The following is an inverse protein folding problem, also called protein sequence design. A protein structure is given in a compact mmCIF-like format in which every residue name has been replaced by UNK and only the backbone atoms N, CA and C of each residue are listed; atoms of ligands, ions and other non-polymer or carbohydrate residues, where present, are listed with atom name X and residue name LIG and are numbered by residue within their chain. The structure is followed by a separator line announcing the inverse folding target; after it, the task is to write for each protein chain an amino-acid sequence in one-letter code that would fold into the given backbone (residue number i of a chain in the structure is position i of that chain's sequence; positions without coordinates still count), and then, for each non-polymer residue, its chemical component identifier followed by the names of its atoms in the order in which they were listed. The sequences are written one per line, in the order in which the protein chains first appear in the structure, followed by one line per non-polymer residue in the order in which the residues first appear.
data_IF_011782619980
#
_entry.id   IF_011782619980
#
_cell.length_a   1.000
_cell.length_b   1.000
_cell.length_c   1.000
_cell.angle_alpha   90.00
_cell.angle_beta   90.00
_cell.angle_gamma   90.00
#
_symmetry.space_group_name_H-M   'P 1'
#
loop_
_entity.id
_entity.type
_entity.pdbx_description
1 polymer ?
#
# COMPACT_ATOMS: atom_id res chain seq x y z
N UNK A 1 20.04 19.06 11.83
CA UNK A 1 19.85 19.20 11.11
C UNK A 1 18.85 17.82 10.74
N UNK A 2 17.20 17.93 10.72
CA UNK A 2 16.17 16.73 10.17
C UNK A 2 16.80 16.50 8.79
N UNK A 3 17.61 15.21 9.14
CA UNK A 3 17.62 15.19 7.67
C UNK A 3 16.77 14.24 6.67
N UNK A 4 15.75 13.72 7.51
CA UNK A 4 14.20 13.54 6.44
C UNK A 4 13.42 14.74 7.15
N UNK A 5 13.13 14.90 5.91
CA UNK A 5 11.67 16.18 6.25
C UNK A 5 10.34 15.51 4.74
N UNK A 6 9.32 16.10 5.39
CA UNK A 6 8.28 15.81 3.98
C UNK A 6 8.36 15.91 2.52
N UNK A 7 9.35 17.14 2.26
CA UNK A 7 9.23 17.30 1.15
C UNK A 7 10.20 16.49 0.44
N UNK A 8 11.24 16.20 1.57
CA UNK A 8 12.05 15.36 0.38
C UNK A 8 11.73 14.33 0.49
N UNK A 9 10.91 13.60 0.79
CA UNK A 9 9.60 12.24 0.82
C UNK A 9 9.37 12.39 -0.17
N UNK A 10 8.56 13.65 -0.57
CA UNK A 10 7.40 13.74 -1.40
C UNK A 10 8.32 13.83 -2.71
N UNK A 11 9.39 14.20 -2.95
CA UNK A 11 10.40 14.28 -3.93
C UNK A 11 10.89 12.87 -4.44
N UNK A 12 10.94 12.11 -3.24
CA UNK A 12 11.66 10.42 -3.86
C UNK A 12 10.46 9.79 -4.11
N UNK A 13 9.40 9.96 -4.03
CA UNK A 13 8.13 9.18 -4.17
C UNK A 13 7.81 9.63 -5.80
N UNK A 14 8.11 11.12 -6.19
CA UNK A 14 7.91 11.66 -7.28
C UNK A 14 8.93 10.77 -8.50
N UNK A 15 10.04 10.72 -7.90
CA UNK A 15 11.47 10.17 -8.46
C UNK A 15 11.31 8.57 -8.82
N UNK A 16 10.47 8.21 -7.58
CA UNK A 16 10.11 6.43 -7.99
C UNK A 16 9.30 5.95 -9.08
N UNK A 17 8.25 6.97 -8.65
CA UNK A 17 7.19 7.11 -9.81
C UNK A 17 8.10 7.76 -11.08
N UNK A 18 8.57 8.49 -11.51
CA UNK A 18 9.09 8.13 -12.71
C UNK A 18 9.84 7.27 -13.61
N UNK A 19 10.87 7.14 -12.72
CA UNK A 19 11.72 5.83 -13.11
C UNK A 19 10.98 4.73 -13.66
N UNK A 20 9.78 4.38 -12.38
CA UNK A 20 9.04 3.27 -12.61
C UNK A 20 8.90 3.81 -14.19
N UNK A 21 7.87 4.57 -14.56
CA UNK A 21 7.31 4.70 -15.79
C UNK A 21 7.93 4.49 -16.76
N UNK A 22 9.45 5.29 -16.75
CA UNK A 22 10.54 4.79 -17.78
C UNK A 22 10.93 3.57 -18.01
N UNK A 23 11.03 2.75 -16.88
CA UNK A 23 11.54 1.28 -17.05
C UNK A 23 10.16 0.57 -17.73
N UNK A 24 9.18 0.72 -16.86
CA UNK A 24 7.85 0.27 -18.03
C UNK A 24 7.76 0.52 -19.20
N UNK A 25 8.11 1.80 -19.83
CA UNK A 25 7.87 2.07 -20.72
C UNK A 25 9.11 1.65 -22.19
N UNK A 26 10.12 1.17 -21.60
CA UNK A 26 11.18 0.57 -22.01
C UNK A 26 10.75 0.15 -23.46
N UNK A 27 9.94 -1.34 -23.40
CA UNK A 27 9.36 -2.12 -24.27
C UNK A 27 8.61 -1.23 -25.59
N UNK A 28 8.14 0.22 -25.03
CA UNK A 28 7.34 0.87 -26.36
C UNK A 28 8.15 1.46 -26.76
N UNK A 29 9.57 2.08 -25.99
CA UNK A 29 10.28 3.04 -27.33
C UNK A 29 10.75 2.22 -27.73
N UNK A 30 11.41 0.76 -28.27
CA UNK A 30 11.88 0.07 -29.49
C UNK A 30 12.23 -1.09 -29.33
N UNK A 31 12.63 -1.35 -27.47
CA UNK A 31 12.68 -2.21 -27.31
C UNK A 31 11.89 -3.81 -26.83
N UNK A 32 11.19 -4.23 -27.95
CA UNK A 32 9.80 -5.23 -28.36
C UNK A 32 10.33 -6.02 -29.15
N UNK A 33 10.11 -7.37 -29.33
CA UNK A 33 10.12 -8.15 -30.10
C UNK A 33 9.22 -8.06 -31.98
N UNK A 34 8.66 -6.97 -31.96
CA UNK A 34 8.14 -6.63 -32.67
C UNK A 34 9.03 -6.56 -34.84
N UNK A 35 9.84 -6.48 -34.39
CA UNK A 35 10.87 -6.27 -35.35
C UNK A 35 11.37 -7.78 -36.05
N UNK A 36 11.34 -8.37 -35.20
CA UNK A 36 11.70 -10.37 -35.41
C UNK A 36 10.47 -10.57 -35.83
N UNK A 37 9.67 -10.48 -35.27
CA UNK A 37 7.94 -11.23 -35.54
C UNK A 37 7.77 -10.95 -36.69
N UNK A 38 8.23 -9.84 -37.73
CA UNK A 38 7.84 -9.53 -39.00
C UNK A 38 8.72 -10.00 -39.97
N UNK A 39 9.94 -10.61 -39.35
CA UNK A 39 11.25 -10.79 -40.35
C UNK A 39 10.82 -12.35 -40.29
N UNK A 40 10.26 -13.26 -39.69
CA UNK A 40 9.96 -14.31 -39.74
C UNK A 40 8.30 -14.63 -40.18
N UNK A 41 8.11 -13.65 -41.12
CA UNK A 41 6.79 -14.02 -41.71
C UNK A 41 5.55 -14.67 -41.13
N UNK A 42 5.63 -14.46 -39.82
CA UNK A 42 4.47 -14.69 -39.16
C UNK A 42 3.03 -14.05 -39.32
N UNK A 43 3.26 -12.53 -39.70
CA UNK A 43 2.44 -11.40 -39.57
C UNK A 43 1.81 -11.56 -41.58
N UNK A 44 -0.14 -12.31 -40.84
CA UNK A 44 -0.92 -12.00 -42.04
C UNK A 44 -0.90 -10.73 -42.35
N UNK A 45 -1.22 -10.44 -43.31
CA UNK A 45 -1.68 -9.08 -44.24
C UNK A 45 -2.35 -7.77 -43.44
N UNK A 46 -3.10 -8.69 -42.57
CA UNK A 46 -3.60 -7.95 -41.77
C UNK A 46 -2.90 -6.85 -39.96
N UNK A 47 -1.92 -7.94 -39.74
CA UNK A 47 -1.05 -7.42 -38.21
C UNK A 47 -1.41 -7.73 -37.84
N UNK A 48 -2.46 -8.95 -37.66
CA UNK A 48 -2.77 -9.52 -36.27
C UNK A 48 -1.98 -10.59 -35.44
N UNK A 49 -1.60 -10.07 -33.77
CA UNK A 49 -0.68 -10.38 -32.99
C UNK A 49 -1.30 -11.05 -32.10
N UNK A 50 -1.31 -12.76 -31.85
CA UNK A 50 -1.80 -12.77 -30.54
C UNK A 50 -1.49 -11.74 -29.33
N UNK A 51 -2.38 -11.69 -28.57
CA UNK A 51 -1.49 -10.98 -27.40
C UNK A 51 -0.96 -12.19 -26.24
N UNK A 52 -0.08 -12.51 -26.33
CA UNK A 52 0.64 -13.18 -25.37
C UNK A 52 1.99 -12.15 -24.85
N UNK A 53 2.31 -12.26 -23.34
CA UNK A 53 3.54 -11.51 -23.39
C UNK A 53 4.99 -11.76 -23.48
N UNK A 54 5.03 -13.44 -24.08
CA UNK A 54 6.55 -13.96 -24.28
C UNK A 54 6.33 -13.31 -25.94
N UNK A 55 5.60 -12.82 -26.84
CA UNK A 55 5.26 -12.41 -27.96
C UNK A 55 6.23 -11.17 -27.96
N UNK A 56 5.32 -10.44 -27.55
CA UNK A 56 5.32 -8.59 -27.48
C UNK A 56 6.28 -8.20 -26.60
N UNK A 57 6.78 -8.79 -25.68
CA UNK A 57 7.81 -8.59 -24.61
C UNK A 57 9.10 -9.26 -24.88
N UNK A 58 10.88 -8.77 -25.17
CA UNK A 58 11.65 -9.22 -24.87
C UNK A 58 11.97 -10.44 -23.93
N UNK A 59 12.49 -11.68 -24.14
CA UNK A 59 12.92 -11.85 -22.82
C UNK A 59 14.14 -11.72 -22.07
N UNK A 60 14.93 -11.21 -23.04
CA UNK A 60 16.27 -10.32 -23.04
C UNK A 60 16.20 -9.11 -21.83
N UNK A 61 15.15 -8.25 -22.37
CA UNK A 61 14.64 -6.82 -21.39
C UNK A 61 14.33 -7.54 -20.08
N UNK A 62 13.58 -8.58 -19.84
CA UNK A 62 12.53 -9.14 -18.49
C UNK A 62 13.65 -9.73 -17.65
N UNK A 63 14.94 -10.15 -18.15
CA UNK A 63 15.99 -10.63 -17.46
C UNK A 63 17.27 -9.91 -17.01
N UNK A 64 17.68 -9.14 -18.29
CA UNK A 64 18.92 -8.37 -17.98
C UNK A 64 18.71 -7.04 -17.76
N UNK A 65 17.18 -6.25 -17.79
CA UNK A 65 17.16 -5.03 -17.86
C UNK A 65 16.34 -4.94 -16.18
N UNK A 66 15.27 -5.85 -16.12
CA UNK A 66 14.23 -5.08 -15.67
C UNK A 66 15.00 -6.39 -14.00
N UNK A 67 14.94 -7.70 -14.58
CA UNK A 67 15.91 -8.50 -13.36
C UNK A 67 16.68 -8.10 -13.16
N UNK A 68 17.55 -8.21 -13.20
CA UNK A 68 18.89 -8.25 -12.49
C UNK A 68 19.47 -6.57 -12.55
N UNK A 69 18.64 -5.78 -13.06
CA UNK A 69 19.00 -4.29 -13.19
C UNK A 69 17.95 -3.26 -12.44
N UNK A 70 17.08 -3.62 -12.19
CA UNK A 70 15.67 -3.24 -11.27
C UNK A 70 15.43 -3.81 -10.37
N UNK A 71 14.81 -5.41 -10.46
CA UNK A 71 14.96 -5.76 -9.31
C UNK A 71 15.43 -6.67 -8.15
N UNK A 72 16.57 -7.47 -8.46
CA UNK A 72 17.05 -8.28 -8.04
C UNK A 72 18.81 -6.93 -6.89
N UNK A 73 18.98 -5.72 -7.50
CA UNK A 73 19.89 -4.78 -6.59
C UNK A 73 19.42 -4.22 -5.78
N UNK A 74 17.99 -3.93 -5.54
CA UNK A 74 17.36 -3.41 -4.75
C UNK A 74 16.69 -4.26 -3.54
N UNK A 75 16.52 -5.74 -4.24
CA UNK A 75 16.44 -6.89 -3.00
C UNK A 75 17.35 -6.87 -2.30
N UNK A 76 18.72 -7.16 -2.89
CA UNK A 76 20.05 -7.07 -2.36
C UNK A 76 20.37 -6.36 -1.22
N UNK A 77 20.13 -5.08 -1.57
CA UNK A 77 20.76 -4.01 -0.79
C UNK A 77 19.85 -3.51 0.20
N UNK A 78 17.92 -4.52 0.31
CA UNK A 78 17.09 -4.34 1.33
C UNK A 78 17.73 -5.70 2.11
N UNK A 79 18.15 -6.97 1.34
CA UNK A 79 18.24 -7.99 2.67
C UNK A 79 19.70 -7.35 3.50
N UNK A 80 20.74 -7.05 2.47
CA UNK A 80 21.94 -6.38 3.51
C UNK A 80 21.86 -5.09 4.58
N UNK A 81 20.79 -4.42 4.58
CA UNK A 81 20.04 -3.85 5.60
C UNK A 81 19.44 -4.20 6.50
N UNK A 82 18.69 -5.71 6.21
CA UNK A 82 18.05 -5.93 7.48
C UNK A 82 18.64 -6.84 8.05
N UNK A 83 19.87 -7.84 7.18
CA UNK A 83 20.59 -8.32 8.24
C UNK A 83 21.72 -7.69 8.79
N UNK A 84 22.22 -6.62 8.73
CA UNK A 84 22.75 -5.47 9.18
C UNK A 84 21.91 -5.29 10.92
N UNK A 85 21.19 -4.84 10.62
CA UNK A 85 19.89 -4.44 11.22
C UNK A 85 19.80 -5.71 12.60
N UNK A 86 19.32 -6.69 12.07
CA UNK A 86 19.21 -7.95 12.67
C UNK A 86 20.49 -8.38 13.56
N UNK A 87 21.50 -8.27 12.85
CA UNK A 87 22.82 -8.26 13.47
C UNK A 87 23.41 -7.58 14.53
N UNK A 88 22.88 -6.25 14.42
CA UNK A 88 23.00 -5.16 15.39
C UNK A 88 22.39 -5.29 16.69
N UNK A 89 20.90 -5.81 16.50
CA UNK A 89 19.53 -6.19 17.38
C UNK A 89 19.98 -7.43 18.26
N UNK A 90 20.82 -8.27 17.59
CA UNK A 90 21.13 -9.66 18.24
C UNK A 90 23.05 -9.52 19.38
N UNK A 91 23.36 -8.62 19.01
CA UNK A 91 25.14 -7.93 19.07
C UNK A 91 24.52 -7.04 20.29
N UNK A 92 23.18 -6.03 20.49
CA UNK A 92 22.63 -5.69 21.67
C UNK A 92 22.40 -6.03 22.77
N UNK A 93 21.24 -7.37 22.01
CA UNK A 93 20.40 -8.23 23.02
C UNK A 93 22.15 -9.20 23.37
N UNK A 94 23.14 -10.12 23.41
CA UNK A 94 23.84 -10.29 23.74
C UNK A 94 24.66 -9.71 24.93
N UNK A 95 24.96 -8.16 24.82
CA UNK A 95 25.71 -7.39 25.78
C UNK A 95 24.32 -6.76 26.73
N UNK A 96 23.35 -7.08 26.76
CA UNK A 96 22.65 -6.46 27.68
C UNK A 96 22.08 -7.99 28.68
N UNK A 97 22.39 -9.42 28.16
CA UNK A 97 22.26 -10.36 29.10
C UNK A 97 23.71 -10.70 30.31
N UNK A 98 24.77 -9.61 29.99
CA UNK A 98 25.59 -9.24 31.06
C UNK A 98 25.38 -8.19 31.59
N UNK A 99 24.94 -7.15 31.44
CA UNK A 99 24.59 -5.90 32.00
C UNK A 99 23.26 -6.03 32.91
N UNK A 100 23.13 -6.35 33.94
CA UNK A 100 21.79 -6.71 34.30
C UNK A 100 21.59 -4.99 35.18
N UNK A 101 21.05 -3.90 34.66
CA UNK A 101 21.00 -2.60 35.30
C UNK A 101 19.73 -2.48 34.25
N UNK A 102 19.06 -1.67 35.65
CA UNK A 102 17.48 -1.42 34.61
C UNK A 102 17.54 0.37 34.04
N UNK A 103 17.23 0.83 33.04
CA UNK A 103 16.34 1.73 32.65
C UNK A 103 15.65 1.50 30.94
N UNK A 104 14.30 2.38 30.69
CA UNK A 104 13.46 2.15 30.11
C UNK A 104 13.70 2.29 28.83
N UNK A 105 15.38 2.72 27.74
CA UNK A 105 14.92 2.22 26.12
C UNK A 105 14.38 1.34 25.36
N UNK A 106 14.20 -0.12 26.23
CA UNK A 106 13.73 -1.39 25.54
C UNK A 106 12.42 -1.11 25.07
N UNK A 107 11.33 -0.20 25.54
CA UNK A 107 9.92 -0.02 24.70
C UNK A 107 10.48 0.60 23.51
N UNK A 108 10.95 1.46 23.29
CA UNK A 108 11.10 2.45 22.12
C UNK A 108 11.66 2.03 21.02
N UNK A 109 12.78 1.07 21.28
CA UNK A 109 13.58 -0.29 20.55
C UNK A 109 12.45 -0.90 20.13
N UNK A 110 12.16 -2.08 20.75
CA UNK A 110 10.76 -2.73 20.59
C UNK A 110 9.57 -2.36 19.90
N UNK A 111 9.51 -1.40 19.52
CA UNK A 111 8.11 -0.59 18.73
C UNK A 111 9.01 -0.24 17.19
N UNK A 112 10.19 -0.06 17.41
CA UNK A 112 10.94 0.30 16.16
C UNK A 112 11.18 -0.96 15.30
N UNK A 113 11.70 -2.18 15.93
CA UNK A 113 11.93 -3.47 15.54
C UNK A 113 10.93 -4.06 15.47
N UNK A 114 9.25 -3.68 15.89
CA UNK A 114 8.55 -4.75 15.41
C UNK A 114 7.98 -4.09 14.11
N UNK A 115 7.94 -2.76 14.01
CA UNK A 115 8.23 -1.83 12.37
C UNK A 115 9.07 -2.42 11.92
N UNK A 116 10.33 -2.83 11.98
CA UNK A 116 11.35 -2.89 11.17
C UNK A 116 10.72 -4.26 10.70
N UNK A 117 10.76 -5.57 11.42
CA UNK A 117 10.17 -6.61 11.23
C UNK A 117 8.88 -6.96 10.57
N UNK A 118 7.92 -6.18 10.56
CA UNK A 118 6.86 -5.97 9.76
C UNK A 118 7.55 -5.64 7.94
N UNK A 119 8.42 -4.84 8.42
CA UNK A 119 8.81 -4.33 6.82
C UNK A 119 9.46 -5.57 6.57
N UNK A 120 10.49 -5.98 6.67
CA UNK A 120 10.62 -7.28 6.46
C UNK A 120 10.04 -8.38 6.09
N UNK A 121 9.32 -8.61 6.56
CA UNK A 121 7.89 -9.72 6.31
C UNK A 121 7.31 -9.35 4.79
N UNK A 122 6.86 -7.95 5.05
CA UNK A 122 6.58 -7.52 3.23
C UNK A 122 7.44 -7.78 2.53
N UNK A 123 8.71 -7.12 2.14
CA UNK A 123 9.31 -7.87 1.17
C UNK A 123 9.83 -8.85 1.50
N UNK A 124 10.02 -10.00 1.91
CA UNK A 124 9.69 -11.05 1.66
C UNK A 124 9.04 -12.10 1.33
N UNK A 125 7.72 -11.33 1.26
CA UNK A 125 6.41 -11.68 0.72
C UNK A 125 6.71 -11.27 -0.51
N UNK A 126 7.16 -10.19 -0.97
CA UNK A 126 7.34 -9.25 -2.26
C UNK A 126 8.40 -10.30 -3.13
N UNK A 127 9.38 -10.52 -2.62
CA UNK A 127 10.02 -11.74 -3.28
C UNK A 127 9.83 -13.48 -3.45
N UNK A 128 9.15 -13.55 -2.06
CA UNK A 128 8.66 -14.98 -2.53
C UNK A 128 7.45 -14.73 -3.75
N UNK A 129 6.60 -13.90 -3.99
CA UNK A 129 5.66 -13.57 -4.98
C UNK A 129 5.99 -12.92 -6.61
N UNK A 130 7.21 -12.54 -6.56
CA UNK A 130 7.92 -11.82 -7.55
C UNK A 130 9.00 -13.05 -7.97
N UNK A 131 9.72 -13.66 -7.46
CA UNK A 131 10.68 -14.69 -7.92
C UNK A 131 10.01 -15.93 -8.26
N UNK A 132 9.15 -16.64 -8.57
CA UNK A 132 8.62 -17.71 -9.36
C UNK A 132 8.32 -17.11 -10.77
N UNK A 133 7.69 -15.69 -10.89
CA UNK A 133 7.56 -15.42 -12.07
C UNK A 133 9.11 -14.96 -12.67
N UNK A 134 10.09 -14.61 -12.23
CA UNK A 134 11.33 -13.93 -12.47
C UNK A 134 11.95 -15.28 -12.95
N UNK A 135 12.45 -16.81 -12.48
CA UNK A 135 12.71 -17.84 -12.18
C UNK A 135 12.25 -18.22 -13.99
N UNK A 136 10.69 -18.16 -13.94
CA UNK A 136 9.92 -18.61 -15.16
C UNK A 136 11.05 -18.15 -16.46
N UNK A 137 10.68 -16.44 -16.32
CA UNK A 137 11.33 -15.88 -17.78
C UNK A 137 12.76 -16.11 -17.55
N UNK A 138 14.01 -16.45 -16.75
CA UNK A 138 15.01 -17.07 -16.68
C UNK A 138 15.08 -18.12 -17.33
N UNK A 139 14.64 -18.97 -17.45
CA UNK A 139 14.09 -20.19 -17.35
C UNK A 139 13.69 -20.08 -19.36
N UNK A 140 12.92 -19.63 -19.40
CA UNK A 140 12.46 -19.38 -21.10
C UNK A 140 13.62 -18.44 -21.62
N UNK A 141 14.73 -17.56 -21.13
CA UNK A 141 15.85 -17.06 -21.81
C UNK A 141 16.71 -17.99 -21.92
N UNK A 142 17.07 -19.25 -20.56
CA UNK A 142 18.36 -19.48 -20.90
C UNK A 142 18.29 -21.15 -21.26
N UNK A 143 17.08 -21.40 -21.55
CA UNK A 143 16.65 -22.96 -21.84
C UNK A 143 15.18 -22.76 -22.54
N UNK A 144 15.26 -22.46 -23.82
CA UNK A 144 14.08 -22.38 -24.75
C UNK A 144 13.58 -23.59 -25.06
N UNK A 145 14.30 -25.02 -25.00
CA UNK A 145 13.52 -25.93 -25.08
C UNK A 145 13.16 -26.43 -23.56
N UNK A 146 12.90 -26.08 -22.83
CA UNK A 146 12.30 -26.67 -21.48
C UNK A 146 11.17 -26.42 -21.68
N UNK A 147 10.22 -27.92 -21.44
CA UNK A 147 8.91 -27.63 -21.06
C UNK A 147 8.47 -27.20 -19.37
N UNK A 148 7.95 -26.02 -19.77
CA UNK A 148 6.88 -25.09 -18.84
C UNK A 148 5.78 -25.50 -18.60
N UNK A 149 5.11 -26.43 -17.73
CA UNK A 149 3.52 -26.31 -17.46
C UNK A 149 2.90 -25.22 -17.29
N UNK A 150 2.04 -25.00 -18.28
CA UNK A 150 0.93 -24.12 -17.78
C UNK A 150 0.27 -23.73 -16.67
N UNK A 151 -0.05 -24.41 -15.36
CA UNK A 151 -0.52 -24.70 -14.09
C UNK A 151 0.94 -23.57 -13.46
N UNK A 152 1.94 -23.71 -13.33
CA UNK A 152 2.86 -23.08 -13.03
C UNK A 152 2.81 -21.56 -13.56
N UNK A 153 3.05 -21.20 -14.72
CA UNK A 153 2.78 -20.03 -15.15
C UNK A 153 1.63 -19.29 -14.80
N UNK A 154 0.47 -20.31 -14.82
CA UNK A 154 -0.67 -19.50 -14.12
C UNK A 154 -0.68 -18.98 -12.27
N UNK A 155 0.30 -20.22 -11.76
CA UNK A 155 0.29 -19.89 -10.22
C UNK A 155 1.21 -18.54 -10.14
N UNK A 156 2.22 -18.54 -10.85
CA UNK A 156 3.55 -17.74 -10.45
C UNK A 156 2.78 -16.32 -10.74
N UNK A 157 1.98 -16.00 -11.80
CA UNK A 157 1.11 -14.72 -12.00
C UNK A 157 0.25 -14.78 -11.46
N UNK A 158 -0.84 -15.52 -10.86
CA UNK A 158 -1.39 -15.36 -9.69
C UNK A 158 -0.71 -14.82 -8.32
N UNK A 159 0.20 -15.72 -7.79
CA UNK A 159 1.08 -14.93 -6.58
C UNK A 159 1.57 -13.52 -6.88
N UNK A 160 2.10 -13.00 -8.19
CA UNK A 160 2.46 -11.87 -8.36
C UNK A 160 1.26 -10.63 -7.86
N UNK A 161 0.22 -11.09 -8.61
CA UNK A 161 -1.17 -10.58 -8.28
C UNK A 161 -1.59 -10.44 -7.05
N UNK A 162 -1.71 -11.79 -6.37
CA UNK A 162 -1.91 -11.57 -5.02
C UNK A 162 -0.73 -10.70 -3.84
N UNK A 163 0.00 -10.19 -4.40
CA UNK A 163 0.91 -9.53 -3.28
C UNK A 163 0.34 -8.26 -3.34
N UNK A 164 -0.58 -7.70 -4.30
CA UNK A 164 -1.06 -6.35 -3.94
C UNK A 164 -2.26 -6.60 -2.52
N UNK A 165 -2.69 -7.90 -2.44
CA UNK A 165 -3.86 -7.60 -1.34
C UNK A 165 -2.77 -8.38 -0.16
N UNK A 166 -1.52 -8.61 -0.26
CA UNK A 166 -0.53 -9.00 0.82
C UNK A 166 -0.38 -7.92 1.78
N UNK A 167 -0.05 -6.57 1.23
CA UNK A 167 -0.24 -5.56 1.81
C UNK A 167 -0.82 -4.84 3.23
N UNK A 168 -2.64 -4.75 2.93
CA UNK A 168 -3.24 -4.51 4.01
C UNK A 168 -3.37 -5.89 5.12
N UNK A 169 -3.40 -7.26 4.67
CA UNK A 169 -3.35 -8.26 5.32
C UNK A 169 -2.27 -7.98 6.28
N UNK A 170 -1.11 -7.88 5.82
CA UNK A 170 -0.07 -7.49 6.62
C UNK A 170 -0.30 -6.70 7.62
N UNK A 171 -0.61 -5.38 7.27
CA UNK A 171 -0.40 -4.07 8.13
C UNK A 171 -1.34 -4.81 9.53
N UNK A 172 -2.74 -5.21 8.95
CA UNK A 172 -3.50 -5.42 9.90
C UNK A 172 -3.39 -6.30 10.79
N UNK A 173 -2.28 -7.19 11.02
CA UNK A 173 -2.02 -8.16 11.86
C UNK A 173 -0.68 -7.98 12.53
N UNK A 174 -0.15 -6.87 12.09
CA UNK A 174 1.35 -6.37 12.88
C UNK A 174 1.33 -5.19 13.31
N UNK A 175 0.27 -4.27 12.60
CA UNK A 175 0.31 -2.84 13.54
C UNK A 175 -0.62 -2.87 14.48
N UNK A 176 -1.16 -2.71 15.66
CA UNK A 176 -2.06 -2.68 16.73
C UNK A 176 -2.48 -1.74 16.40
N UNK A 177 -2.67 -0.47 15.82
CA UNK A 177 -2.66 0.75 15.13
C UNK A 177 -3.80 0.55 14.10
N UNK A 178 -3.42 -0.22 13.28
CA UNK A 178 -4.09 -0.38 11.90
C UNK A 178 -5.32 -0.93 12.22
N UNK A 179 -4.85 -2.49 13.33
CA UNK A 179 -5.60 -2.99 13.65
C UNK A 179 -6.84 -2.50 14.21
N UNK A 180 -6.82 -1.94 15.12
CA UNK A 180 -8.05 -1.41 16.00
C UNK A 180 -8.41 -0.58 15.25
N UNK A 181 -7.69 0.82 14.05
CA UNK A 181 -8.81 1.34 13.07
C UNK A 181 -9.88 0.43 12.10
N UNK A 182 -9.17 -0.80 11.79
CA UNK A 182 -9.73 -1.78 10.62
C UNK A 182 -10.99 -2.58 11.48
N UNK A 183 -10.65 -2.87 12.68
CA UNK A 183 -11.91 -3.08 13.50
C UNK A 183 -12.81 -2.09 14.17
N UNK A 184 -12.53 -1.14 14.14
CA UNK A 184 -13.57 0.28 14.34
C UNK A 184 -14.56 0.67 13.16
N UNK A 185 -13.83 0.47 11.84
CA UNK A 185 -14.55 0.90 10.59
C UNK A 185 -15.30 -0.61 10.44
N UNK A 186 -14.97 -1.85 10.87
CA UNK A 186 -16.03 -3.04 10.84
C UNK A 186 -16.74 -3.01 11.67
N UNK A 187 -16.65 -3.02 12.63
CA UNK A 187 -17.48 -2.63 13.79
C UNK A 187 -18.78 -1.59 12.93
N UNK A 188 -18.03 -0.28 12.46
CA UNK A 188 -19.49 1.00 11.73
C UNK A 188 -19.97 0.34 10.92
N UNK A 189 -19.79 -0.27 9.83
CA UNK A 189 -19.90 0.18 8.57
C UNK A 189 -20.50 -1.73 8.71
N UNK A 190 -19.73 -2.67 9.14
CA UNK A 190 -20.51 -3.89 8.44
C UNK A 190 -21.42 -4.96 9.94
N UNK A 191 -21.08 -4.14 11.23
CA UNK A 191 -22.04 -4.01 12.23
C UNK A 191 -23.71 -3.65 12.89
N UNK A 192 -23.03 -2.61 11.96
CA UNK A 192 -24.31 -1.71 12.33
C UNK A 192 -24.86 -1.29 13.65
N UNK A 193 -23.49 -1.55 14.76
CA UNK A 193 -23.18 -0.59 15.65
C UNK A 193 -23.16 0.73 16.06
N UNK A 194 -24.40 1.61 16.45
CA UNK A 194 -23.85 3.26 16.33
C UNK A 194 -22.71 2.89 17.11
N UNK A 195 -21.95 3.84 17.29
CA UNK A 195 -20.59 4.03 18.43
C UNK A 195 -21.45 5.39 19.37
N UNK A 196 -21.81 4.35 20.44
CA UNK A 196 -22.64 5.40 21.64
C UNK A 196 -21.21 6.72 21.12
N UNK A 197 -22.02 7.92 21.41
CA UNK A 197 -20.84 8.97 21.44
C UNK A 197 -20.08 9.00 22.40
N UNK A 198 -19.05 8.96 22.03
CA UNK A 198 -17.59 8.78 23.41
C UNK A 198 -17.94 10.44 23.95
N UNK A 199 -18.61 10.03 25.01
CA UNK A 199 -18.28 11.20 26.45
C UNK A 199 -17.12 11.91 26.60
N UNK A 200 -17.75 13.12 26.17
CA UNK A 200 -16.00 14.07 26.72
C UNK A 200 -15.14 13.06 27.68
N UNK A 201 -14.00 13.36 27.16
CA UNK A 201 -12.87 12.85 28.55
C UNK A 201 -13.07 14.27 29.78
N UNK A 202 -13.13 13.45 30.57
CA UNK A 202 -13.15 14.55 31.82
C UNK A 202 -11.39 14.81 31.72
N UNK A 203 -11.31 15.95 31.69
CA UNK A 203 -10.03 16.49 31.82
C UNK A 203 -9.88 16.38 33.69
N UNK A 204 -8.76 15.46 33.78
CA UNK A 204 -8.57 15.38 35.18
C UNK A 204 -8.11 16.76 35.35
N UNK A 205 -8.94 17.58 35.88
CA UNK A 205 -8.13 19.49 36.56
C UNK A 205 -9.30 19.11 37.81
N UNK A 206 -10.05 18.60 38.48
CA UNK A 206 -10.86 18.78 39.98
C UNK A 206 -10.88 17.96 40.86
N UNK A 207 -9.68 17.58 41.06
CA UNK A 207 -9.10 16.92 41.99
C UNK A 207 -8.32 17.05 43.36
N UNK A 208 -8.31 18.47 44.00
CA UNK A 208 -7.87 19.41 44.43
C UNK A 208 -8.41 21.07 45.08
N UNK A 209 -9.65 20.87 45.50
CA UNK A 209 -10.89 21.79 45.80
C UNK A 209 -11.73 21.43 47.26
N UNK A 210 -11.31 20.27 47.64
CA UNK A 210 -12.31 20.31 48.86
C UNK A 210 -11.47 19.25 49.78
N UNK A 211 -10.76 20.08 50.72
CA UNK A 211 -10.46 19.92 52.10
C UNK A 211 -9.87 21.43 52.38
N UNK A 212 -10.89 22.31 52.97
CA UNK A 212 -10.69 23.05 54.18
C UNK A 212 -11.96 23.86 53.99
N UNK A 213 -12.15 24.82 55.40
CA UNK A 213 -13.25 25.36 55.73
C UNK A 213 -14.57 25.75 56.23
N UNK A 214 -14.55 24.85 57.22
CA UNK A 214 -15.75 25.05 58.32
C UNK A 214 -15.42 26.79 58.79
N UNK A 215 -16.83 27.37 58.51
CA UNK A 215 -16.90 28.92 58.96
C UNK A 215 -18.11 29.48 58.59
N UNK A 216 -19.19 29.95 59.74
CA UNK A 216 -20.03 31.01 59.88
C UNK A 216 -19.86 32.10 59.25
N UNK A 217 -21.06 32.35 58.60
CA UNK A 217 -21.06 34.02 58.20
C UNK A 217 -21.86 34.56 57.63
N UNK A 218 -23.16 35.43 58.16
CA UNK A 218 -24.31 35.80 57.78
C UNK A 218 -23.99 37.30 56.94
N UNK A 219 -24.67 38.14 55.84
CA UNK A 219 -24.77 39.36 55.15
C UNK A 219 -25.08 39.05 53.68
N UNK A 220 -26.69 40.20 53.28
CA UNK A 220 -27.43 40.21 52.43
C UNK A 220 -27.01 41.60 52.00
N UNK A 221 -27.61 42.03 50.53
CA UNK A 221 -27.13 42.06 49.19
C UNK A 221 -26.89 43.29 48.65
N UNK A 222 -26.16 43.12 47.79
CA UNK A 222 -26.43 44.48 46.41
C UNK A 222 -25.88 44.22 44.95
N UNK A 223 -26.79 44.75 43.86
CA UNK A 223 -26.59 43.90 42.73
C UNK A 223 -25.71 45.09 41.53
N UNK A 224 -25.05 44.00 40.84
CA UNK A 224 -24.82 45.13 38.94
C UNK A 224 -24.51 44.07 38.06
N UNK A 225 -26.33 43.46 36.92
CA UNK A 225 -25.91 44.30 35.66
C UNK A 225 -24.60 44.06 35.04
N UNK A 226 -24.43 43.70 33.98
CA UNK A 226 -25.10 43.34 32.74
C UNK A 226 -25.51 42.12 31.56
N UNK A 227 -26.67 42.59 31.43
CA UNK A 227 -26.46 41.57 29.95
C UNK A 227 -26.21 41.16 28.69
N UNK A 228 -25.87 40.25 28.18
CA UNK A 228 -26.33 40.06 26.81
C UNK A 228 -25.86 40.83 25.70
N UNK A 229 -25.73 39.65 24.57
CA UNK A 229 -25.58 38.55 24.21
C UNK A 229 -24.88 37.73 23.02
N UNK A 230 -25.05 36.46 22.66
CA UNK A 230 -24.58 35.69 21.66
C UNK A 230 -24.54 36.35 20.29
N UNK A 231 -23.08 35.62 19.31
CA UNK A 231 -23.31 35.61 18.13
C UNK A 231 -23.18 34.08 18.02
N UNK A 232 -24.45 33.60 17.29
CA UNK A 232 -24.35 32.55 16.32
C UNK A 232 -24.11 32.42 15.11
N UNK A 233 -23.30 31.44 14.40
CA UNK A 233 -22.72 31.09 12.75
C UNK A 233 -23.08 31.33 11.93
N UNK A 234 -22.40 31.17 10.80
CA UNK A 234 -22.87 31.15 9.61
C UNK A 234 -22.62 29.18 8.89
N UNK A 235 -24.25 28.92 9.16
CA UNK A 235 -23.83 27.80 7.93
C UNK A 235 -24.52 27.75 6.59
N UNK A 236 -23.18 26.74 6.04
CA UNK A 236 -23.74 26.44 4.61
C UNK A 236 -22.55 25.60 3.76
N UNK A 237 -22.67 24.29 3.01
CA UNK A 237 -23.97 24.08 2.48
C UNK A 237 -23.49 22.59 2.18
N UNK A 238 -24.43 21.70 2.10
CA UNK A 238 -24.78 20.21 1.78
C UNK A 238 -24.90 20.01 0.76
N UNK A 239 -24.49 18.62 1.01
CA UNK A 239 -23.94 17.70 0.18
C UNK A 239 -25.06 17.44 -1.19
N UNK A 240 -24.93 16.76 -2.42
CA UNK A 240 -24.97 15.28 -2.26
C UNK A 240 -24.41 14.22 -3.47
N UNK A 241 -24.52 13.22 -2.76
CA UNK A 241 -24.47 11.61 -3.48
C UNK A 241 -25.41 11.25 -4.23
N UNK A 242 -25.65 10.67 -5.08
CA UNK A 242 -26.26 9.31 -5.99
C UNK A 242 -25.37 8.24 -6.49
N UNK A 243 -25.27 7.55 -6.25
CA UNK A 243 -25.06 6.10 -6.94
C UNK A 243 -26.75 6.28 -8.05
N UNK A 244 -27.00 6.08 -8.58
CA UNK A 244 -28.04 5.42 -9.47
C UNK A 244 -28.07 5.39 -11.44
N UNK A 245 -26.82 4.59 -11.94
CA UNK A 245 -27.44 3.78 -12.86
C UNK A 245 -26.93 2.64 -13.40
N UNK A 246 -27.33 1.55 -13.11
CA UNK A 246 -27.14 0.15 -13.48
C UNK A 246 -27.87 0.33 -15.02
N UNK A 247 -27.43 -0.49 -16.23
CA UNK A 247 -27.96 -0.67 -16.88
C UNK A 247 -28.24 0.10 -18.46
N UNK A 248 -26.98 -0.52 -18.86
CA UNK A 248 -27.01 -0.79 -20.52
C UNK A 248 -26.54 -1.63 -21.40
N UNK A 249 -26.93 -2.47 -21.95
CA UNK A 249 -26.04 -3.58 -22.98
C UNK A 249 -27.10 -3.44 -24.57
N UNK A 250 -26.79 -3.91 -25.35
CA UNK A 250 -26.72 -2.85 -26.46
C UNK A 250 -27.29 -2.72 -27.82
N UNK A 251 -27.39 -1.70 -28.05
CA UNK A 251 -28.04 -1.21 -29.18
C UNK A 251 -27.18 -1.20 -31.12
N UNK A 252 -28.29 -2.40 -31.35
CA UNK A 252 -27.80 -3.06 -33.07
C UNK A 252 -28.30 -1.80 -34.14
N UNK A 253 -27.05 -1.28 -34.83
CA UNK A 253 -28.40 -0.79 -35.59
C UNK A 253 -28.45 -1.87 -36.54
N UNK A 254 -30.27 -1.24 -37.02
CA UNK A 254 -30.48 -1.75 -38.15
C UNK A 254 -30.37 -1.16 -39.46
N UNK A 255 -30.02 -2.38 -40.73
CA UNK A 255 -29.19 -1.30 -41.69
C UNK A 255 -30.76 -2.11 -42.69
N UNK A 256 -31.48 -1.74 -43.22
CA UNK A 256 -32.67 -1.92 -44.23
C UNK A 256 -32.48 -3.27 -45.07
N UNK A 257 -33.36 -3.47 -45.40
CA UNK A 257 -34.03 -4.75 -46.59
C UNK A 257 -34.25 -3.49 -47.49
N UNK A 258 -33.61 -3.07 -49.05
CA UNK A 258 -34.79 -3.32 -50.03
C UNK A 258 -34.45 -4.61 -51.31
N UNK A 259 -35.26 -4.64 -51.65
CA UNK A 259 -35.79 -6.10 -52.11
C UNK A 259 -34.78 -6.35 -53.59
N UNK A 260 -35.42 -7.21 -54.44
CA UNK A 260 -34.36 -8.86 -55.18
C UNK A 260 -33.97 -7.77 -56.66
N UNK A 261 -33.49 -8.63 -57.52
CA UNK A 261 -34.12 -9.00 -59.04
C UNK A 261 -33.08 -8.65 -59.71
N UNK A 262 -32.12 -9.80 -60.47
CA UNK A 262 -31.33 -9.69 -61.88
C UNK A 262 -29.93 -10.51 -61.32
#
# INVERSE_FOLDING_TARGET
MRVVTKQRAAVAVVVCWTVAFIVGLTPMLGWNNLWRLQQNGSLNEDLIITCQFENVISMDYMVYFNFFGWVLPPLLLMLVIYTEIFYMIHKQLNKKACTTNHTDPNKYYNKELKLAKSLALVLFLFAISWLPLHIINCITLFCPTCDKPLFLIYIAILLTHGNSAVNPIVYAFRIKKFRDAFLKIWKQYFCCKDVPAILNQPSEKDRNENQNGNGNGNGNPNPNRDSQPALSPPQEGQQPSLEQMQEVKPQRPQSHNDDPTQ
#
